data_IF_370453442885
#
_entry.id   IF_370453442885
#
_cell.length_a   1.000
_cell.length_b   1.000
_cell.length_c   1.000
_cell.angle_alpha   90.00
_cell.angle_beta   90.00
_cell.angle_gamma   90.00
#
_symmetry.space_group_name_H-M   'P 1'
#
loop_
_entity.id
_entity.type
_entity.pdbx_description
1 polymer ?
#
# COMPACT_ATOMS: atom_id res chain seq x y z
N UNK A 1 20.17 4.96 21.48
CA UNK A 1 18.81 4.86 20.78
C UNK A 1 19.11 4.44 19.19
N UNK A 2 20.62 4.35 18.82
CA UNK A 2 20.86 3.85 17.23
C UNK A 2 20.89 2.32 17.37
N UNK A 3 21.61 1.85 18.56
CA UNK A 3 21.76 0.22 19.07
C UNK A 3 20.62 -0.18 18.97
N UNK A 4 19.60 0.36 19.30
CA UNK A 4 18.14 0.01 19.49
C UNK A 4 17.35 -0.44 18.33
N UNK A 5 17.59 0.41 17.22
CA UNK A 5 17.17 0.42 16.52
C UNK A 5 17.58 -0.21 15.51
N UNK A 6 19.28 -0.49 15.93
CA UNK A 6 19.53 -1.84 14.84
C UNK A 6 19.28 -3.02 15.33
N UNK A 7 18.61 -3.61 16.64
CA UNK A 7 18.42 -4.63 17.31
C UNK A 7 17.35 -5.21 17.26
N UNK A 8 16.09 -3.65 17.37
CA UNK A 8 14.85 -3.79 17.25
C UNK A 8 14.52 -4.30 15.65
N UNK A 9 15.21 -3.82 14.65
CA UNK A 9 14.75 -4.14 13.03
C UNK A 9 15.89 -5.17 12.37
N UNK A 10 16.43 -6.31 13.36
CA UNK A 10 16.46 -7.24 13.07
C UNK A 10 18.04 -7.02 12.07
N UNK A 11 18.77 -6.65 12.52
CA UNK A 11 20.10 -5.29 11.27
C UNK A 11 19.91 -5.61 10.88
N UNK A 12 19.02 -4.56 9.97
CA UNK A 12 18.46 -4.02 8.89
C UNK A 12 19.24 -2.60 8.69
N UNK A 13 19.85 -2.13 9.85
CA UNK A 13 20.05 -0.66 9.53
C UNK A 13 21.54 -0.83 9.98
N UNK A 14 22.48 -1.83 9.89
CA UNK A 14 23.85 -1.86 10.26
C UNK A 14 24.99 -0.39 10.10
N UNK A 15 23.93 0.46 9.16
CA UNK A 15 25.29 1.89 9.21
C UNK A 15 24.79 2.65 10.35
N UNK A 16 24.03 2.78 10.79
CA UNK A 16 23.28 3.75 12.19
C UNK A 16 24.60 3.46 13.43
N UNK A 17 25.16 2.10 13.21
CA UNK A 17 26.30 1.36 14.17
C UNK A 17 27.90 1.63 13.84
N UNK A 18 27.86 1.57 12.86
CA UNK A 18 28.92 1.44 11.86
C UNK A 18 29.23 2.88 11.48
N UNK A 19 28.51 3.52 10.91
CA UNK A 19 28.77 5.34 10.84
C UNK A 19 28.46 6.33 11.79
N UNK A 20 28.86 6.15 12.57
CA UNK A 20 29.16 7.53 13.68
C UNK A 20 28.83 8.93 13.42
N UNK A 21 29.18 9.69 12.27
CA UNK A 21 28.81 10.90 11.07
C UNK A 21 27.55 10.74 11.07
N UNK A 22 26.77 9.76 10.34
CA UNK A 22 25.10 10.34 10.24
C UNK A 22 24.69 10.66 11.52
N UNK A 23 24.12 12.24 11.53
CA UNK A 23 23.32 12.89 12.16
C UNK A 23 22.11 13.06 12.03
N UNK A 24 21.74 12.43 10.47
CA UNK A 24 20.06 12.42 10.57
C UNK A 24 20.20 10.91 10.10
N UNK A 25 18.83 10.39 10.65
CA UNK A 25 18.95 8.99 9.78
C UNK A 25 17.06 9.12 9.78
N UNK A 26 17.07 9.45 8.48
CA UNK A 26 14.97 9.12 7.71
C UNK A 26 15.30 7.61 7.69
N UNK A 27 14.62 6.69 8.19
CA UNK A 27 14.06 5.41 8.27
C UNK A 27 13.13 5.80 6.57
N UNK A 28 13.32 4.23 5.55
CA UNK A 28 12.62 4.19 4.33
C UNK A 28 11.34 5.30 4.51
N UNK A 29 11.08 6.08 4.41
CA UNK A 29 9.69 6.84 4.22
C UNK A 29 8.84 6.25 2.92
N UNK A 30 8.41 4.61 2.83
CA UNK A 30 8.06 4.33 2.27
C UNK A 30 6.84 4.85 1.59
N UNK A 31 6.45 5.22 0.12
CA UNK A 31 5.99 6.36 -0.57
C UNK A 31 4.90 5.40 -0.80
N UNK A 32 3.37 6.02 -1.15
CA UNK A 32 2.19 5.20 -1.95
C UNK A 32 2.40 5.73 -3.10
N UNK A 33 2.03 4.76 -4.16
CA UNK A 33 1.74 4.78 -5.45
C UNK A 33 0.39 4.38 -5.35
N UNK A 34 -0.63 5.58 -6.67
CA UNK A 34 -1.93 5.40 -6.64
C UNK A 34 -2.11 4.89 -7.64
N UNK A 35 -2.98 3.80 -8.58
CA UNK A 35 -3.42 3.63 -9.53
C UNK A 35 -4.89 4.14 -9.75
N UNK A 36 -5.23 4.86 -10.80
CA UNK A 36 -6.66 4.94 -10.71
C UNK A 36 -7.23 4.79 -12.53
N UNK A 37 -8.18 3.95 -12.34
CA UNK A 37 -9.25 3.28 -13.44
C UNK A 37 -10.22 4.36 -13.58
N UNK A 38 -10.33 4.67 -14.80
CA UNK A 38 -11.77 5.66 -15.25
C UNK A 38 -11.56 6.82 -15.11
N UNK A 39 -12.51 7.93 -15.36
CA UNK A 39 -12.58 9.30 -14.73
C UNK A 39 -12.19 10.19 -13.65
N UNK A 40 -11.06 10.54 -14.01
CA UNK A 40 -10.82 11.62 -12.41
C UNK A 40 -11.27 12.49 -12.36
N UNK A 41 -12.19 13.07 -12.70
CA UNK A 41 -13.23 14.03 -12.31
C UNK A 41 -14.42 13.17 -11.32
N UNK A 42 -14.62 11.48 -11.90
CA UNK A 42 -15.86 11.20 -10.53
C UNK A 42 -14.74 11.10 -9.18
N UNK A 43 -13.78 11.61 -8.99
CA UNK A 43 -13.14 11.24 -7.44
C UNK A 43 -14.41 12.19 -6.41
N UNK A 44 -14.11 13.47 -7.07
CA UNK A 44 -15.08 14.20 -6.28
C UNK A 44 -16.72 13.72 -6.20
N UNK A 45 -17.12 13.33 -6.98
CA UNK A 45 -18.86 12.83 -6.96
C UNK A 45 -19.24 11.56 -6.09
N UNK A 46 -19.70 12.70 -5.37
CA UNK A 46 -20.01 11.35 -4.15
C UNK A 46 -21.51 10.76 -3.96
N UNK A 47 -22.39 10.60 -5.48
CA UNK A 47 -23.64 10.21 -6.39
C UNK A 47 -22.88 8.71 -6.58
N UNK A 48 -21.59 8.38 -7.06
CA UNK A 48 -21.41 7.61 -7.33
C UNK A 48 -20.34 6.33 -6.60
N UNK A 49 -20.45 5.10 -7.00
CA UNK A 49 -19.93 3.90 -6.12
C UNK A 49 -18.31 4.03 -6.48
N UNK A 50 -17.39 3.61 -5.48
CA UNK A 50 -16.16 3.86 -5.24
C UNK A 50 -15.64 2.51 -4.48
N UNK A 51 -14.80 1.84 -5.94
CA UNK A 51 -14.42 0.48 -5.62
C UNK A 51 -12.73 1.11 -5.27
N UNK A 52 -12.36 0.01 -4.02
CA UNK A 52 -10.84 0.81 -3.53
C UNK A 52 -10.00 -0.61 -3.50
N UNK A 53 -8.56 -1.13 -3.86
CA UNK A 53 -7.84 -1.56 -3.15
C UNK A 53 -6.71 -1.35 -2.45
N UNK A 54 -6.51 -1.51 -1.38
CA UNK A 54 -4.98 -1.37 -0.64
C UNK A 54 -4.32 -2.75 -0.70
N UNK A 55 -2.80 -2.32 -1.18
CA UNK A 55 -2.41 -3.35 -1.37
C UNK A 55 -0.81 -2.97 -0.97
N UNK A 56 -0.27 -3.78 0.18
CA UNK A 56 1.06 -3.96 0.69
C UNK A 56 1.95 -4.29 -0.54
N UNK A 57 3.21 -3.49 -0.84
CA UNK A 57 4.22 -3.33 -1.55
C UNK A 57 4.48 -5.28 -1.61
N UNK A 58 5.09 -6.11 -2.32
CA UNK A 58 5.22 -7.26 -2.34
C UNK A 58 6.50 -7.48 -3.43
N UNK A 59 7.68 -7.50 -3.14
CA UNK A 59 8.56 -7.59 -4.16
C UNK A 59 9.21 -8.95 -4.59
N UNK A 60 8.92 -9.76 -3.57
CA UNK A 60 9.28 -11.29 -3.47
C UNK A 60 8.23 -11.59 -4.73
N UNK A 61 7.04 -11.09 -4.53
CA UNK A 61 5.45 -12.15 -4.97
C UNK A 61 5.69 -11.32 -6.22
N UNK A 62 5.40 -9.76 -6.21
CA UNK A 62 4.38 -8.92 -7.59
C UNK A 62 5.74 -8.26 -8.81
N UNK A 63 6.57 -8.55 -7.83
CA UNK A 63 7.90 -8.37 -8.75
C UNK A 63 8.95 -10.10 -9.69
N UNK A 64 8.86 -10.23 -8.69
CA UNK A 64 10.00 -11.75 -8.68
C UNK A 64 9.30 -12.91 -8.80
N UNK A 65 7.76 -13.00 -8.34
CA UNK A 65 6.65 -13.84 -9.03
C UNK A 65 6.74 -15.51 -7.96
N UNK A 66 7.46 -14.93 -6.66
CA UNK A 66 7.56 -15.75 -5.75
C UNK A 66 6.13 -16.23 -5.11
N UNK A 67 6.06 -17.66 -5.25
CA UNK A 67 4.45 -18.53 -4.41
C UNK A 67 4.94 -18.31 -2.88
N UNK A 68 5.79 -18.37 -2.34
CA UNK A 68 6.08 -18.02 -0.55
C UNK A 68 4.74 -17.18 -0.17
N UNK A 69 3.96 -16.48 -0.74
CA UNK A 69 3.00 -15.75 -0.43
C UNK A 69 1.90 -15.41 -1.82
N UNK A 70 0.95 -15.29 -1.51
CA UNK A 70 -0.50 -14.71 -1.91
C UNK A 70 -0.56 -13.53 -2.61
N UNK A 71 0.41 -12.37 -2.16
CA UNK A 71 0.51 -10.81 -2.68
C UNK A 71 0.18 -10.85 -3.70
N UNK A 72 1.05 -11.64 -5.09
CA UNK A 72 0.75 -11.26 -6.48
C UNK A 72 -0.93 -11.64 -6.74
N UNK A 73 -1.36 -13.17 -6.53
CA UNK A 73 -3.07 -12.95 -7.02
C UNK A 73 -3.87 -12.23 -6.28
N UNK A 74 -3.73 -11.57 -5.01
CA UNK A 74 -4.76 -10.92 -4.26
C UNK A 74 -4.67 -9.24 -5.02
N UNK A 75 -2.90 -8.95 -5.31
CA UNK A 75 -3.12 -8.03 -6.83
C UNK A 75 -3.20 -7.90 -7.89
N UNK A 76 -3.28 -9.04 -8.72
CA UNK A 76 -3.55 -8.81 -9.98
C UNK A 76 -5.52 -8.91 -9.47
N UNK A 77 -5.91 -9.76 -8.90
CA UNK A 77 -7.50 -9.77 -8.49
C UNK A 77 -8.44 -8.43 -8.22
N UNK A 78 -7.38 -7.55 -7.12
CA UNK A 78 -7.94 -6.26 -7.11
C UNK A 78 -7.84 -5.41 -8.87
N UNK A 79 -6.44 -5.46 -9.83
CA UNK A 79 -6.67 -4.84 -10.37
C UNK A 79 -7.65 -4.98 -11.58
N UNK A 80 -8.07 -6.41 -11.76
CA UNK A 80 -9.39 -7.31 -12.19
C UNK A 80 -10.72 -6.58 -11.95
N UNK A 81 -10.72 -6.27 -10.51
CA UNK A 81 -12.44 -5.91 -10.07
C UNK A 81 -12.09 -4.03 -10.52
N UNK A 82 -11.02 -3.54 -10.10
CA UNK A 82 -10.71 -2.15 -10.65
C UNK A 82 -11.03 -2.14 -12.03
N UNK A 83 -11.00 -2.51 -12.64
CA UNK A 83 -11.20 -2.57 -14.17
C UNK A 83 -12.18 -3.14 -14.78
N UNK A 84 -13.30 -4.16 -14.58
CA UNK A 84 -14.25 -4.70 -14.05
C UNK A 84 -15.40 -3.07 -13.56
N UNK A 85 -14.82 -2.68 -12.64
CA UNK A 85 -16.14 -1.69 -12.44
C UNK A 85 -15.39 -0.16 -12.88
N UNK A 86 -14.43 0.39 -12.93
CA UNK A 86 -14.10 1.24 -14.33
C UNK A 86 -15.12 0.90 -15.55
N UNK A 87 -15.03 -0.38 -16.09
CA UNK A 87 -16.07 -0.16 -17.58
C UNK A 87 -17.66 0.13 -17.17
N UNK A 88 -18.01 -0.47 -15.38
CA UNK A 88 -19.77 -0.43 -15.12
C UNK A 88 -19.94 1.29 -15.25
N UNK A 89 -18.57 2.35 -15.17
CA UNK A 89 -18.90 3.54 -15.16
C UNK A 89 -19.33 3.77 -13.65
N UNK A 90 -18.30 2.93 -12.37
CA UNK A 90 -18.13 3.00 -11.47
C UNK A 90 -16.94 3.51 -11.09
N UNK A 91 -16.04 4.42 -10.22
CA UNK A 91 -14.94 4.66 -9.83
C UNK A 91 -13.83 3.70 -9.59
N UNK A 92 -12.46 2.93 -9.71
CA UNK A 92 -12.27 2.66 -9.13
C UNK A 92 -10.57 2.84 -8.86
N UNK A 93 -9.76 2.64 -7.86
CA UNK A 93 -8.37 2.64 -7.89
C UNK A 93 -7.98 1.66 -6.83
N UNK A 94 -6.74 1.63 -7.42
CA UNK A 94 -5.52 0.95 -6.53
C UNK A 94 -4.33 1.87 -5.64
N UNK A 95 -4.27 1.37 -4.41
CA UNK A 95 -3.34 1.99 -3.38
C UNK A 95 -2.18 1.06 -3.58
N UNK A 96 -1.05 1.27 -3.39
CA UNK A 96 -0.26 0.21 -3.80
C UNK A 96 1.14 1.50 -2.60
N UNK A 97 0.86 0.65 -1.20
CA UNK A 97 1.40 1.57 -0.26
C UNK A 97 2.91 0.53 -0.42
N UNK A 98 3.87 1.03 -0.50
CA UNK A 98 5.54 0.75 -0.23
C UNK A 98 5.44 0.77 1.47
N UNK A 99 5.73 -0.26 1.88
CA UNK A 99 6.31 -0.45 3.06
C UNK A 99 6.23 -1.62 3.84
N UNK A 100 7.62 -2.34 3.81
CA UNK A 100 8.08 -3.20 4.98
C UNK A 100 8.30 -1.65 6.42
N UNK A 101 8.30 -2.66 7.37
CA UNK A 101 9.34 -2.13 8.48
C UNK A 101 8.93 -1.23 9.60
N UNK A 102 7.11 -1.36 9.48
CA UNK A 102 6.04 -0.84 11.14
C UNK A 102 5.32 -2.15 11.53
N UNK A 103 5.89 -2.94 12.32
CA UNK A 103 5.14 -3.84 13.09
C UNK A 103 4.20 -3.91 13.18
N UNK A 104 3.13 -2.68 13.41
CA UNK A 104 2.10 -2.28 13.86
C UNK A 104 0.79 -1.98 12.59
N UNK A 105 0.94 -2.01 11.51
CA UNK A 105 0.15 -1.72 10.61
C UNK A 105 -0.58 -3.49 10.05
N UNK A 106 -0.30 -4.29 10.55
CA UNK A 106 -1.71 -5.37 10.21
C UNK A 106 -2.71 -5.14 9.42
N UNK A 107 -2.59 -4.21 8.31
CA UNK A 107 -3.74 -4.29 7.66
C UNK A 107 -4.34 -5.23 7.03
N UNK A 108 -5.45 -6.02 7.48
CA UNK A 108 -5.88 -7.21 6.83
C UNK A 108 -6.59 -6.89 5.36
N UNK A 109 -6.13 -7.89 4.80
CA UNK A 109 -6.53 -7.58 3.52
C UNK A 109 -8.34 -7.39 3.21
N UNK A 110 -8.22 -6.00 2.95
CA UNK A 110 -9.77 -5.19 3.39
C UNK A 110 -10.00 -4.78 1.52
N UNK A 111 -10.80 -5.52 1.53
CA UNK A 111 -12.05 -5.05 0.67
C UNK A 111 -13.14 -4.00 0.92
N UNK A 112 -12.61 -3.24 0.64
CA UNK A 112 -13.68 -1.71 1.12
C UNK A 112 -14.14 -1.09 -0.44
N UNK A 113 -15.57 -1.99 -0.07
CA UNK A 113 -16.47 -0.89 -1.04
C UNK A 113 -17.61 -0.19 -0.23
N UNK A 114 -17.19 0.80 -0.35
CA UNK A 114 -17.61 2.02 0.75
C UNK A 114 -18.60 2.89 -0.26
N UNK A 115 -19.48 2.96 0.00
CA UNK A 115 -20.15 4.26 -0.41
C UNK A 115 -20.08 5.04 0.43
N UNK A 116 -19.25 6.50 0.11
CA UNK A 116 -18.60 7.38 0.12
C UNK A 116 -20.12 8.09 0.92
N UNK A 117 -20.45 7.62 1.97
CA UNK A 117 -21.34 8.21 2.66
C UNK A 117 -21.34 8.23 4.43
N UNK A 118 -19.58 9.26 4.24
CA UNK A 118 -19.14 9.19 5.48
C UNK A 118 -19.33 11.05 6.21
N UNK A 119 -20.70 10.73 7.04
CA UNK A 119 -20.97 12.50 7.21
C UNK A 119 -19.66 12.28 8.00
N UNK A 120 -19.72 14.12 7.56
CA UNK A 120 -19.03 15.10 8.44
C UNK A 120 -20.28 15.51 9.75
N UNK A 121 -19.55 15.33 10.94
CA UNK A 121 -21.22 15.42 12.39
C UNK A 121 -19.95 15.82 12.96
#
# INVERSE_FOLDING_TARGET
>A
MRRILFEQTGGMFSDLVTRSDLKIFLPPIGGATLYFFGNPEYLTDNSRRLTCRVHDECNGSDFFGSDICTCRPYLVHGIEECVREAQNKVWAWLSITARKDVPWVRSRNSWSTTHVNDRTG
#
